data_IF_958175631344
#
_entry.id   IF_958175631344
#
_cell.length_a   1.000
_cell.length_b   1.000
_cell.length_c   1.000
_cell.angle_alpha   90.00
_cell.angle_beta   90.00
_cell.angle_gamma   90.00
#
_symmetry.space_group_name_H-M   'P 1'
#
loop_
_entity.id
_entity.type
_entity.pdbx_description
1 polymer ?
#
# COMPACT_ATOMS: atom_id res chain seq x y z
N UNK A 1 74.39 31.43 -43.54
CA UNK A 1 74.16 30.95 -42.34
C UNK A 1 72.79 30.53 -42.15
N UNK A 2 72.45 29.86 -42.09
CA UNK A 2 71.53 29.15 -41.25
C UNK A 2 70.08 29.81 -40.88
N UNK A 3 68.70 29.58 -40.49
CA UNK A 3 68.17 27.94 -40.40
C UNK A 3 66.82 28.15 -40.54
N UNK A 4 66.20 27.09 -40.81
CA UNK A 4 64.85 26.99 -40.70
C UNK A 4 64.07 26.44 -39.21
N UNK A 5 62.52 26.25 -39.00
CA UNK A 5 61.92 26.36 -39.55
C UNK A 5 60.11 26.87 -38.33
N UNK A 6 59.09 26.80 -38.49
CA UNK A 6 58.06 26.74 -37.63
C UNK A 6 56.71 26.47 -38.54
N UNK A 7 55.42 25.64 -38.20
CA UNK A 7 54.74 25.59 -38.52
C UNK A 7 53.50 25.86 -37.98
N UNK A 8 51.88 25.51 -37.84
CA UNK A 8 50.47 25.83 -37.60
C UNK A 8 50.43 27.56 -37.87
N UNK A 9 48.90 27.85 -37.92
CA UNK A 9 47.99 27.40 -37.12
C UNK A 9 46.45 27.86 -37.91
N UNK A 10 45.75 26.73 -38.19
CA UNK A 10 44.50 26.84 -37.73
C UNK A 10 43.47 27.07 -38.85
N UNK A 11 42.46 26.52 -39.52
CA UNK A 11 41.56 26.28 -40.00
C UNK A 11 40.66 26.21 -39.05
N UNK A 12 40.01 26.92 -38.38
CA UNK A 12 38.46 26.82 -37.29
C UNK A 12 37.44 26.67 -38.01
N UNK A 13 36.84 25.53 -37.95
CA UNK A 13 35.45 25.38 -38.44
C UNK A 13 34.10 25.71 -38.10
N UNK A 14 33.39 25.77 -39.00
CA UNK A 14 31.80 26.28 -38.44
C UNK A 14 31.34 25.04 -37.74
N UNK A 15 30.52 25.20 -36.72
CA UNK A 15 29.43 24.39 -36.40
C UNK A 15 29.73 24.60 -34.58
N UNK A 16 28.43 24.90 -34.50
CA UNK A 16 27.27 24.18 -32.93
C UNK A 16 26.96 25.28 -32.50
N UNK A 17 25.30 25.83 -33.12
CA UNK A 17 24.45 25.62 -32.24
C UNK A 17 23.51 24.92 -31.73
N UNK A 18 24.29 24.36 -30.09
CA UNK A 18 23.32 23.75 -29.88
C UNK A 18 22.22 23.99 -29.23
N UNK A 19 20.75 23.89 -29.04
CA UNK A 19 19.46 24.57 -27.73
C UNK A 19 19.36 22.91 -27.07
N UNK A 20 19.23 23.11 -25.55
CA UNK A 20 19.37 22.18 -24.88
C UNK A 20 17.58 22.23 -24.66
N UNK A 21 17.18 21.34 -25.35
CA UNK A 21 15.85 20.79 -25.35
C UNK A 21 15.48 19.94 -23.63
N UNK A 22 15.05 20.37 -22.77
CA UNK A 22 15.05 19.33 -21.95
C UNK A 22 13.59 18.77 -22.05
N UNK A 23 13.84 17.48 -21.72
CA UNK A 23 12.85 16.66 -21.55
C UNK A 23 11.76 16.63 -20.29
N UNK A 24 10.64 16.51 -20.39
CA UNK A 24 9.97 17.04 -19.22
C UNK A 24 10.50 15.84 -18.36
N UNK A 25 10.09 16.11 -16.91
CA UNK A 25 10.60 15.09 -15.83
C UNK A 25 9.23 14.51 -16.46
N UNK A 26 9.72 12.89 -16.12
CA UNK A 26 9.09 11.73 -15.59
C UNK A 26 8.45 11.88 -14.54
N UNK A 27 7.54 11.62 -13.88
CA UNK A 27 7.45 11.00 -12.64
C UNK A 27 7.97 9.24 -12.10
N UNK A 28 8.97 9.83 -11.18
CA UNK A 28 10.22 8.82 -10.44
C UNK A 28 9.53 7.26 -10.12
N UNK A 29 10.06 6.65 -11.05
CA UNK A 29 9.69 5.37 -10.56
C UNK A 29 9.90 4.92 -9.31
N UNK A 30 8.47 4.15 -9.25
CA UNK A 30 8.52 3.46 -7.51
C UNK A 30 9.48 2.31 -7.42
N UNK A 31 10.91 2.47 -6.56
CA UNK A 31 11.94 1.80 -6.37
C UNK A 31 11.94 1.02 -5.21
N UNK A 32 13.04 0.11 -4.98
CA UNK A 32 12.81 -0.66 -4.12
C UNK A 32 13.32 -0.27 -2.85
N UNK A 33 13.21 0.88 -2.47
CA UNK A 33 13.23 2.13 -1.12
C UNK A 33 12.24 2.27 -0.55
N UNK A 34 11.18 2.21 -1.72
CA UNK A 34 9.38 2.38 -1.45
C UNK A 34 8.68 1.29 -0.85
N UNK A 35 9.93 0.24 -0.30
CA UNK A 35 8.96 -1.34 0.06
C UNK A 35 9.81 -1.09 1.18
N UNK A 36 10.72 -0.46 1.81
CA UNK A 36 11.32 -0.27 3.08
C UNK A 36 10.29 0.80 3.53
N UNK A 37 9.74 2.02 3.02
CA UNK A 37 8.98 2.97 2.94
C UNK A 37 7.57 2.81 3.81
N UNK A 38 7.32 1.58 3.57
CA UNK A 38 6.30 1.17 3.42
C UNK A 38 5.49 0.09 4.93
N UNK A 39 6.31 0.66 6.14
CA UNK A 39 6.18 -0.83 7.16
C UNK A 39 4.18 -0.72 7.55
N UNK A 40 3.78 -0.28 6.78
CA UNK A 40 2.28 -0.31 7.62
C UNK A 40 1.27 -1.73 6.24
N UNK A 41 1.97 -1.78 5.15
CA UNK A 41 1.41 -2.22 4.34
C UNK A 41 1.98 -3.72 4.63
N UNK A 42 3.35 -3.43 4.91
CA UNK A 42 4.07 -5.12 4.92
C UNK A 42 3.61 -5.47 6.12
N UNK A 43 3.29 -4.80 7.49
CA UNK A 43 2.23 -5.40 8.70
C UNK A 43 0.85 -6.07 8.16
N UNK A 44 0.27 -5.14 7.27
CA UNK A 44 -1.07 -5.50 6.19
C UNK A 44 -0.67 -7.38 5.65
N UNK A 45 0.22 -7.44 5.02
CA UNK A 45 0.28 -8.55 4.30
C UNK A 45 0.84 -9.76 5.44
N UNK A 46 1.99 -9.30 6.36
CA UNK A 46 1.99 -10.23 7.64
C UNK A 46 0.97 -10.80 8.36
N UNK A 47 -0.26 -10.00 8.82
CA UNK A 47 -1.54 -10.46 9.45
C UNK A 47 -2.43 -10.98 8.28
N UNK A 48 -2.49 -10.68 7.44
CA UNK A 48 -2.87 -11.71 6.42
C UNK A 48 -2.47 -13.00 6.49
N UNK A 49 -1.12 -13.07 6.58
CA UNK A 49 -0.77 -14.52 6.08
C UNK A 49 -0.76 -14.94 7.34
N UNK A 50 -0.65 -14.49 8.14
CA UNK A 50 -0.62 -15.07 9.77
C UNK A 50 -2.59 -15.61 10.12
N UNK A 51 -2.97 -14.60 9.73
CA UNK A 51 -4.24 -15.32 9.71
C UNK A 51 -4.68 -16.29 8.64
N UNK A 52 -4.25 -16.73 7.47
CA UNK A 52 -4.70 -17.73 6.52
C UNK A 52 -3.94 -18.83 7.36
N UNK A 53 -2.59 -18.74 8.05
CA UNK A 53 -2.43 -19.91 8.97
C UNK A 53 -3.07 -19.93 10.11
N UNK A 54 -4.07 -19.47 10.55
CA UNK A 54 -4.77 -19.53 11.62
C UNK A 54 -4.10 -19.18 13.38
N UNK A 55 -3.26 -18.32 12.66
CA UNK A 55 -2.29 -17.38 13.98
C UNK A 55 -2.83 -16.25 14.25
N UNK A 56 -3.96 -16.55 14.95
CA UNK A 56 -5.26 -15.35 14.92
C UNK A 56 -4.71 -14.46 15.96
N UNK A 57 -3.93 -14.29 16.94
CA UNK A 57 -3.00 -13.70 18.11
C UNK A 57 -1.91 -12.55 17.27
N UNK A 58 -1.53 -13.55 16.79
CA UNK A 58 -0.32 -12.71 15.55
C UNK A 58 -1.17 -11.88 14.66
N UNK A 59 -2.03 -12.54 13.79
CA UNK A 59 -2.50 -11.69 13.00
C UNK A 59 -3.53 -10.47 13.73
N UNK A 60 -4.16 -10.28 14.94
CA UNK A 60 -4.50 -9.19 15.30
C UNK A 60 -3.26 -8.66 15.57
N UNK A 61 -2.38 -9.02 16.10
CA UNK A 61 -1.84 -8.03 16.53
C UNK A 61 -0.54 -7.09 14.92
N UNK A 62 -0.60 -8.18 14.08
CA UNK A 62 -0.12 -7.31 12.53
C UNK A 62 -0.94 -6.69 12.07
N UNK A 63 -2.26 -7.22 12.04
CA UNK A 63 -3.25 -5.57 11.59
C UNK A 63 -3.69 -4.50 12.30
N UNK A 64 -3.29 -4.65 13.72
CA UNK A 64 -3.52 -3.35 14.69
C UNK A 64 -2.37 -2.49 14.07
N UNK A 65 -1.04 -3.06 13.76
CA UNK A 65 -0.18 -2.73 13.72
C UNK A 65 -0.31 -1.63 12.40
N UNK A 66 -0.62 -2.46 11.27
CA UNK A 66 -1.04 -1.98 9.80
C UNK A 66 -1.92 -0.82 9.84
N UNK A 67 -3.09 -0.90 10.72
CA UNK A 67 -4.04 0.35 10.45
C UNK A 67 -2.90 1.64 11.63
N UNK A 68 -2.33 0.94 12.45
CA UNK A 68 -1.85 1.85 13.22
C UNK A 68 -0.81 3.09 12.12
N UNK A 69 -0.57 2.33 11.09
CA UNK A 69 0.75 2.83 10.62
C UNK A 69 0.57 3.60 9.16
N UNK A 70 -0.84 4.29 9.29
CA UNK A 70 -1.72 4.66 8.48
C UNK A 70 -1.34 3.93 6.94
N UNK A 71 -2.16 2.76 6.90
CA UNK A 71 -2.09 1.95 5.30
C UNK A 71 -2.63 3.33 4.07
N UNK A 72 -2.70 3.42 2.91
CA UNK A 72 -2.52 4.49 2.25
C UNK A 72 -3.93 4.25 1.27
N UNK A 73 -4.06 2.95 1.05
CA UNK A 73 -5.07 2.33 0.35
C UNK A 73 -6.24 1.95 1.30
N UNK A 74 -7.74 3.03 1.17
CA UNK A 74 -9.03 2.68 1.19
C UNK A 74 -9.25 1.43 1.80
N UNK A 75 -9.41 0.58 0.67
CA UNK A 75 -9.07 -1.21 0.39
C UNK A 75 -8.59 -2.28 1.33
N UNK A 76 -7.48 -1.62 1.56
CA UNK A 76 -6.16 -1.88 2.87
C UNK A 76 -6.62 -1.65 3.96
N UNK A 77 -7.04 -0.86 4.43
CA UNK A 77 -7.57 -0.45 5.82
C UNK A 77 -8.99 -1.23 6.12
N UNK A 78 -9.91 -1.18 4.78
CA UNK A 78 -10.80 -2.25 5.00
C UNK A 78 -10.90 -3.78 4.95
N UNK A 79 -10.22 -4.13 4.41
CA UNK A 79 -9.33 -5.64 4.67
C UNK A 79 -8.92 -5.96 5.85
N UNK A 80 -7.96 -4.67 6.67
CA UNK A 80 -7.25 -5.50 7.90
C UNK A 80 -8.48 -5.35 8.79
N UNK A 81 -9.27 -4.42 8.61
CA UNK A 81 -10.43 -4.02 9.43
C UNK A 81 -11.86 -5.32 9.46
N UNK A 82 -11.59 -5.72 7.77
CA UNK A 82 -12.38 -7.29 7.69
C UNK A 82 -12.11 -8.32 8.67
N UNK A 83 -10.77 -8.72 8.62
CA UNK A 83 -9.90 -9.79 9.48
C UNK A 83 -9.85 -9.44 10.66
N UNK A 84 -9.96 -8.76 11.24
CA UNK A 84 -10.07 -8.06 12.36
C UNK A 84 -11.17 -8.66 13.21
N UNK A 85 -12.39 -8.18 12.22
CA UNK A 85 -13.83 -8.45 12.51
C UNK A 85 -14.14 -9.81 12.95
N UNK A 86 -13.63 -10.81 11.67
CA UNK A 86 -13.89 -12.11 11.68
C UNK A 86 -13.05 -12.77 12.71
N UNK A 87 -11.86 -12.10 13.23
CA UNK A 87 -11.28 -12.45 14.40
C UNK A 87 -12.10 -12.74 15.56
N UNK A 88 -12.41 -11.17 16.59
CA UNK A 88 -13.13 -11.05 17.34
C UNK A 88 -14.24 -11.80 17.41
N UNK A 89 -15.33 -11.86 16.03
CA UNK A 89 -16.23 -12.57 15.79
C UNK A 89 -16.45 -13.84 16.22
N UNK A 90 -15.36 -14.51 16.02
CA UNK A 90 -15.15 -16.12 15.85
C UNK A 90 -13.96 -16.14 17.72
N UNK A 91 -13.51 -15.44 18.15
CA UNK A 91 -13.54 -15.20 19.75
C UNK A 91 -14.87 -14.63 21.16
N UNK A 92 -15.66 -14.14 20.25
CA UNK A 92 -16.19 -14.49 21.26
C UNK A 92 -17.03 -12.42 21.46
N UNK A 93 -15.63 -11.78 20.99
CA UNK A 93 -15.39 -10.20 21.19
C UNK A 93 -16.57 -9.70 20.07
N UNK A 94 -17.79 -9.46 20.79
CA UNK A 94 -19.18 -9.43 19.36
C UNK A 94 -19.13 -7.70 19.40
N UNK A 95 -18.86 -7.17 21.04
CA UNK A 95 -18.67 -5.49 20.74
C UNK A 95 -17.54 -4.94 19.65
N UNK A 96 -16.37 -5.52 20.13
CA UNK A 96 -15.21 -5.35 19.00
C UNK A 96 -15.20 -5.86 17.56
N UNK A 97 -15.89 -7.11 17.12
CA UNK A 97 -16.51 -7.22 16.07
C UNK A 97 -17.21 -6.34 14.89
N UNK A 98 -18.19 -5.53 15.69
CA UNK A 98 -19.15 -4.59 15.26
C UNK A 98 -18.32 -3.29 15.01
N UNK A 99 -17.43 -2.96 15.74
CA UNK A 99 -16.48 -2.10 15.57
C UNK A 99 -16.20 -1.97 14.49
N UNK A 100 -15.13 -3.32 14.16
CA UNK A 100 -14.28 -3.23 12.98
C UNK A 100 -15.19 -3.23 11.69
N UNK A 101 -16.48 -4.15 11.70
CA UNK A 101 -16.81 -4.12 10.95
C UNK A 101 -17.52 -2.70 10.12
N UNK A 102 -17.84 -1.84 10.98
CA UNK A 102 -17.99 -0.01 10.96
C UNK A 102 -16.84 0.77 10.72
N UNK A 103 -15.40 0.34 10.94
CA UNK A 103 -14.41 0.67 10.52
C UNK A 103 -13.98 0.36 9.18
N UNK A 104 -14.19 -0.72 8.68
CA UNK A 104 -14.44 -1.45 6.89
C UNK A 104 -14.84 -0.52 6.36
N UNK A 105 -16.18 -0.43 6.57
CA UNK A 105 -16.88 0.79 5.90
C UNK A 105 -17.06 1.70 5.78
N UNK A 106 -16.30 2.40 7.17
CA UNK A 106 -15.80 3.76 6.97
C UNK A 106 -14.61 4.18 6.35
N UNK A 107 -13.27 3.30 6.02
CA UNK A 107 -12.63 3.18 5.39
C UNK A 107 -13.08 3.06 3.82
N UNK A 108 -13.45 2.30 3.63
CA UNK A 108 -13.89 1.90 2.30
C UNK A 108 -15.48 2.36 2.12
N UNK A 109 -16.41 2.85 1.55
CA UNK A 109 -17.65 2.62 1.71
C UNK A 109 -18.34 1.77 0.67
N UNK A 110 -17.04 1.48 -0.43
CA UNK A 110 -17.43 0.15 -1.37
C UNK A 110 -17.34 -1.05 -0.36
N UNK A 111 -16.49 -0.87 0.32
CA UNK A 111 -16.94 -2.54 1.49
C UNK A 111 -18.10 -3.21 1.08
N UNK A 112 -18.15 -4.46 0.96
CA UNK A 112 -18.93 -5.97 0.42
C UNK A 112 -18.29 -7.00 1.21
N UNK A 113 -18.95 -7.72 2.01
CA UNK A 113 -18.75 -9.50 2.27
C UNK A 113 -19.06 -9.76 0.83
N UNK A 114 -18.47 -10.75 0.64
CA UNK A 114 -18.82 -12.01 -0.58
C UNK A 114 -19.91 -12.82 -0.05
N UNK A 115 -21.13 -13.11 -0.76
CA UNK A 115 -22.25 -13.87 -0.08
C UNK A 115 -21.70 -14.86 0.58
N UNK A 116 -20.70 -16.01 0.20
CA UNK A 116 -20.34 -16.88 1.07
C UNK A 116 -20.00 -16.21 2.30
N UNK A 117 -19.28 -15.21 2.89
CA UNK A 117 -18.64 -14.47 3.87
C UNK A 117 -19.77 -13.82 4.43
N UNK A 118 -20.92 -13.53 3.95
CA UNK A 118 -22.21 -12.75 4.81
C UNK A 118 -22.93 -13.86 5.34
N UNK A 119 -23.15 -15.06 4.79
CA UNK A 119 -24.25 -16.31 4.88
C UNK A 119 -23.78 -17.19 6.63
N UNK A 120 -21.72 -16.39 7.07
CA UNK A 120 -21.29 -17.69 8.37
C UNK A 120 -22.64 -17.20 9.28
N UNK A 121 -22.74 -18.10 10.49
CA UNK A 121 -23.42 -17.68 11.55
C UNK A 121 -23.46 -16.80 12.53
N UNK A 122 -21.64 -16.64 12.58
CA UNK A 122 -21.56 -15.81 13.76
C UNK A 122 -21.05 -14.14 13.08
N UNK A 123 -20.68 -14.18 12.24
CA UNK A 123 -20.47 -12.44 11.62
C UNK A 123 -20.81 -12.13 10.81
N UNK A 124 -21.98 -12.66 9.94
CA UNK A 124 -23.02 -12.67 9.09
C UNK A 124 -24.02 -11.78 9.53
N UNK A 125 -25.02 -12.21 10.80
CA UNK A 125 -25.42 -11.13 11.47
C UNK A 125 -25.21 -9.92 12.19
N UNK A 126 -24.20 -9.71 12.50
CA UNK A 126 -23.08 -8.63 12.71
C UNK A 126 -22.89 -7.38 11.16
N UNK A 127 -22.32 -7.99 10.35
CA UNK A 127 -22.45 -7.62 9.29
C UNK A 127 -23.82 -6.92 8.86
N UNK A 128 -24.85 -7.61 8.77
CA UNK A 128 -26.31 -7.49 8.22
C UNK A 128 -26.89 -6.17 9.53
N UNK A 129 -26.66 -5.90 10.70
CA UNK A 129 -27.09 -4.60 11.33
C UNK A 129 -25.77 -4.00 11.32
N UNK A 130 -24.55 -4.04 11.01
CA UNK A 130 -23.56 -2.88 10.64
C UNK A 130 -24.10 -2.13 9.25
N UNK A 131 -24.91 -3.05 8.48
CA UNK A 131 -25.44 -2.52 6.88
C UNK A 131 -26.51 -1.47 6.76
N UNK A 132 -27.76 -1.81 8.01
CA UNK A 132 -28.69 -1.27 8.41
C UNK A 132 -28.37 0.01 9.22
N UNK A 133 -27.49 -0.02 9.12
CA UNK A 133 -27.23 1.80 10.22
C UNK A 133 -26.28 2.58 9.18
#
# INVERSE_FOLDING_TARGET
MSSRPAALVIATLLALLTACAQPPVAPPAVGLLDVAERPAERALLAGMRAYEDAQYPQAEKQLQAALQGNLVSPRDRAAAHKLLAFIFCTSNRMTDCEVQFRAARAADPGFALSKSEAGHPLWGPVYQRVQQR
#
